data_IF_900834053027
#
_entry.id   IF_900834053027
#
_cell.length_a   1.000
_cell.length_b   1.000
_cell.length_c   1.000
_cell.angle_alpha   90.00
_cell.angle_beta   90.00
_cell.angle_gamma   90.00
#
_symmetry.space_group_name_H-M   'P 1'
#
loop_
_entity.id
_entity.type
_entity.pdbx_description
1 polymer ?
#
# COMPACT_ATOMS: atom_id res chain seq x y z
N UNK A 1 -4.33 -8.14 -0.99
CA UNK A 1 -5.22 -8.39 -2.70
C UNK A 1 -3.98 -9.28 -3.13
N UNK A 2 -4.42 -8.86 -4.40
CA UNK A 2 -3.33 -9.42 -5.27
C UNK A 2 -3.25 -10.45 -6.47
N UNK A 3 -2.17 -11.50 -6.49
CA UNK A 3 -1.97 -12.58 -6.71
C UNK A 3 -2.41 -14.11 -6.08
N UNK A 4 -3.65 -14.59 -6.12
CA UNK A 4 -4.09 -15.44 -5.28
C UNK A 4 -3.75 -16.92 -4.96
N UNK A 5 -3.49 -17.37 -4.06
CA UNK A 5 -2.40 -18.09 -3.43
C UNK A 5 -0.95 -18.49 -3.66
N UNK A 6 -0.58 -17.05 -3.97
CA UNK A 6 1.27 -16.67 -4.75
C UNK A 6 2.52 -17.58 -3.05
N UNK A 7 1.78 -16.50 -1.71
CA UNK A 7 2.43 -16.91 -0.67
C UNK A 7 2.01 -18.48 -0.52
N UNK A 8 1.75 -19.01 -0.61
CA UNK A 8 1.14 -20.38 -0.28
C UNK A 8 1.55 -21.41 -0.64
N UNK A 9 2.29 -20.47 -2.39
CA UNK A 9 3.28 -21.73 -3.34
C UNK A 9 4.40 -21.66 -3.38
N UNK A 10 4.76 -20.24 -3.19
CA UNK A 10 5.97 -20.57 -2.72
C UNK A 10 7.02 -21.28 -1.41
N UNK A 11 8.08 -22.46 -2.01
CA UNK A 11 8.18 -23.38 -1.10
C UNK A 11 8.95 -22.71 0.45
N UNK A 12 8.89 -23.30 1.31
CA UNK A 12 9.41 -23.21 2.60
C UNK A 12 10.85 -23.05 2.65
N UNK A 13 11.26 -23.02 1.95
CA UNK A 13 12.99 -22.77 1.78
C UNK A 13 13.09 -21.08 1.49
N UNK A 14 12.31 -20.95 1.00
CA UNK A 14 12.78 -19.41 -0.04
C UNK A 14 11.99 -18.18 1.49
N UNK A 15 11.48 -18.74 2.16
CA UNK A 15 10.66 -17.77 3.20
C UNK A 15 11.48 -18.22 4.73
N UNK A 16 12.17 -16.76 4.97
CA UNK A 16 13.28 -16.83 5.96
C UNK A 16 12.81 -16.15 6.82
N UNK A 17 12.55 -16.68 8.26
CA UNK A 17 12.13 -15.85 9.91
C UNK A 17 13.19 -15.09 9.94
N UNK A 18 12.94 -13.96 9.59
CA UNK A 18 14.03 -12.70 10.88
C UNK A 18 13.55 -12.09 11.34
N UNK A 19 14.26 -11.04 12.26
CA UNK A 19 13.59 -10.28 12.95
C UNK A 19 14.28 -8.86 12.44
N UNK A 20 13.34 -7.52 12.78
CA UNK A 20 13.73 -6.43 12.65
C UNK A 20 15.00 -5.81 13.21
N UNK A 21 15.26 -6.41 14.16
CA UNK A 21 16.82 -6.21 14.60
C UNK A 21 18.36 -6.36 13.62
N UNK A 22 17.88 -7.29 12.59
CA UNK A 22 19.08 -7.40 11.65
C UNK A 22 18.45 -6.14 10.44
N UNK A 23 17.76 -5.49 10.96
CA UNK A 23 17.62 -3.99 10.24
C UNK A 23 17.88 -3.03 10.87
N UNK A 24 18.57 -3.37 11.64
CA UNK A 24 18.76 -1.74 12.79
C UNK A 24 19.79 -0.45 11.78
N UNK A 25 19.56 0.78 11.69
CA UNK A 25 20.16 1.72 10.75
C UNK A 25 19.18 1.82 9.35
N UNK A 26 18.18 0.61 9.15
CA UNK A 26 18.18 0.33 7.37
C UNK A 26 17.06 1.12 7.70
N UNK A 27 16.37 1.52 6.27
CA UNK A 27 15.05 2.23 5.92
C UNK A 27 14.10 1.01 4.85
N UNK A 28 13.02 0.88 5.63
CA UNK A 28 11.70 -0.14 5.13
C UNK A 28 10.41 0.75 4.82
N UNK A 29 10.20 0.68 3.29
CA UNK A 29 9.25 0.92 2.82
C UNK A 29 8.04 0.52 2.83
N UNK A 30 7.28 0.73 3.33
CA UNK A 30 6.27 0.08 4.75
C UNK A 30 4.67 0.87 3.35
N UNK A 31 4.31 -0.58 3.52
CA UNK A 31 2.65 -0.53 2.71
C UNK A 31 2.01 0.06 4.08
N UNK A 32 1.17 1.48 3.22
CA UNK A 32 0.71 2.10 4.44
C UNK A 32 -0.83 1.69 4.36
N UNK A 33 -0.98 1.62 3.27
CA UNK A 33 -3.12 0.97 2.78
C UNK A 33 -3.28 -0.28 3.73
N UNK A 34 -2.45 -1.27 3.25
CA UNK A 34 -2.14 -2.47 4.22
C UNK A 34 -2.71 -2.50 5.72
N UNK A 35 -1.55 -1.40 6.34
CA UNK A 35 -2.01 -1.07 8.03
C UNK A 35 -3.63 -0.23 7.97
N UNK A 36 -4.07 0.26 6.80
CA UNK A 36 -5.10 1.05 6.86
C UNK A 36 -6.55 -0.16 7.01
N UNK A 37 -6.28 -0.64 6.30
CA UNK A 37 -6.94 -2.03 5.91
C UNK A 37 -7.21 -2.88 7.43
N UNK A 38 -6.15 -3.67 7.65
CA UNK A 38 -5.82 -3.86 8.65
C UNK A 38 -6.42 -3.28 9.70
N UNK A 39 -6.00 -1.98 10.48
CA UNK A 39 -6.72 -1.30 11.62
C UNK A 39 -8.30 -0.83 11.57
N UNK A 40 -8.61 -0.82 10.46
CA UNK A 40 -10.46 -0.47 10.03
C UNK A 40 -10.87 -2.33 9.81
N UNK A 41 -10.47 -2.87 10.54
CA UNK A 41 -11.13 -4.31 11.02
C UNK A 41 -11.65 -4.29 12.36
N UNK A 42 -10.71 -3.53 13.22
CA UNK A 42 -11.22 -3.21 14.79
C UNK A 42 -12.22 -1.84 14.98
N UNK A 43 -12.80 -1.59 14.11
CA UNK A 43 -13.49 -0.24 13.95
C UNK A 43 -14.54 -0.26 12.48
N UNK A 44 -14.82 -1.86 12.29
CA UNK A 44 -15.44 -1.30 10.97
C UNK A 44 -16.64 -1.00 10.89
N UNK A 45 -17.62 -1.55 12.59
CA UNK A 45 -18.88 -0.67 12.11
C UNK A 45 -18.81 0.74 12.09
N UNK A 46 -18.28 1.18 13.33
CA UNK A 46 -18.00 2.29 13.39
C UNK A 46 -17.77 3.36 12.22
N UNK A 47 -16.45 2.63 11.47
CA UNK A 47 -16.54 3.33 10.29
C UNK A 47 -17.41 3.82 9.62
N UNK A 48 -18.59 2.46 9.20
CA UNK A 48 -19.27 2.18 8.70
C UNK A 48 -20.41 3.65 8.89
N UNK A 49 -21.06 3.28 9.63
CA UNK A 49 -22.07 4.44 10.68
C UNK A 49 -21.48 5.93 10.51
N UNK A 50 -19.96 6.26 10.36
CA UNK A 50 -19.72 7.80 10.25
C UNK A 50 -19.80 7.94 8.55
N UNK A 51 -19.91 7.07 7.84
CA UNK A 51 -19.71 6.93 6.66
C UNK A 51 -21.06 7.12 5.72
N UNK A 52 -22.21 6.39 6.48
CA UNK A 52 -23.37 6.57 6.07
C UNK A 52 -24.56 7.94 6.63
N UNK A 53 -23.59 7.97 8.13
CA UNK A 53 -23.87 10.00 8.50
C UNK A 53 -23.57 10.83 7.44
N UNK A 54 -22.36 10.58 6.93
CA UNK A 54 -22.24 11.75 6.59
C UNK A 54 -22.41 11.87 4.89
N UNK A 55 -22.72 10.50 4.04
CA UNK A 55 -24.14 10.48 3.10
C UNK A 55 -25.43 10.92 3.41
N UNK A 56 -26.02 10.79 4.49
CA UNK A 56 -27.23 11.55 5.11
C UNK A 56 -27.22 12.88 5.35
N UNK A 57 -25.98 13.42 5.90
CA UNK A 57 -25.70 14.97 5.77
C UNK A 57 -25.81 15.78 4.55
N UNK A 58 -24.59 14.99 3.35
CA UNK A 58 -24.90 15.52 2.04
C UNK A 58 -25.60 15.15 1.53
N UNK A 59 -26.72 14.61 1.43
CA UNK A 59 -28.14 14.61 0.87
C UNK A 59 -29.10 15.86 1.17
N UNK A 60 -28.31 16.15 2.35
CA UNK A 60 -29.58 17.08 2.85
C UNK A 60 -29.18 18.94 2.77
N UNK A 61 -27.68 18.80 2.81
CA UNK A 61 -26.69 20.03 2.11
C UNK A 61 -26.63 20.00 0.98
N UNK A 62 -27.41 20.44 0.08
CA UNK A 62 -27.39 20.61 -1.56
C UNK A 62 -27.09 21.87 -1.44
N UNK A 63 -25.97 23.01 -1.44
CA UNK A 63 -24.94 24.00 -1.56
C UNK A 63 -24.47 24.53 -0.45
N UNK A 64 -23.14 24.56 -1.30
CA UNK A 64 -21.60 24.80 -1.17
C UNK A 64 -20.35 24.04 -1.00
N UNK A 65 -19.40 23.88 -2.16
CA UNK A 65 -18.67 23.20 -2.08
C UNK A 65 -17.21 23.44 -1.03
N UNK A 66 -16.82 22.77 0.05
CA UNK A 66 -15.75 23.41 0.78
C UNK A 66 -14.60 23.31 0.10
N UNK A 67 -13.66 24.91 0.55
CA UNK A 67 -12.21 24.82 0.24
C UNK A 67 -11.93 23.67 0.13
N UNK A 68 -10.63 23.35 -1.17
CA UNK A 68 -9.81 22.65 -1.06
C UNK A 68 -8.53 22.68 0.27
N UNK A 69 -9.16 21.82 1.12
CA UNK A 69 -7.89 21.61 2.07
C UNK A 69 -8.16 22.07 3.64
N UNK A 70 -9.34 22.30 3.97
CA UNK A 70 -9.79 22.76 5.33
C UNK A 70 -9.88 21.44 5.90
N UNK A 71 -9.59 21.54 7.21
CA UNK A 71 -9.72 19.98 8.03
C UNK A 71 -11.37 20.02 8.36
N UNK A 72 -12.29 18.79 8.00
CA UNK A 72 -13.40 18.57 8.32
C UNK A 72 -13.71 17.87 9.83
N UNK A 73 -13.92 19.33 10.64
CA UNK A 73 -13.93 18.52 12.13
C UNK A 73 -15.21 17.90 12.65
N UNK A 74 -15.93 17.16 12.22
CA UNK A 74 -16.33 15.77 11.67
C UNK A 74 -15.14 14.36 11.66
N UNK A 75 -14.55 14.23 10.98
CA UNK A 75 -13.27 13.63 10.54
C UNK A 75 -12.21 13.94 12.01
N UNK A 76 -11.88 14.73 12.14
CA UNK A 76 -10.77 15.16 13.59
C UNK A 76 -11.11 14.56 14.77
N UNK A 77 -13.00 14.87 14.97
CA UNK A 77 -13.37 14.47 16.07
C UNK A 77 -13.73 12.89 16.28
N UNK A 78 -13.56 11.98 14.63
CA UNK A 78 -13.90 10.84 14.77
C UNK A 78 -12.90 9.71 15.24
N UNK A 79 -13.32 8.89 16.62
CA UNK A 79 -12.85 7.93 17.58
C UNK A 79 -11.93 6.86 16.24
N UNK A 80 -13.06 6.31 15.37
CA UNK A 80 -12.64 5.19 14.49
C UNK A 80 -11.34 5.53 13.65
N UNK A 81 -11.20 6.77 13.35
CA UNK A 81 -9.65 7.42 12.55
C UNK A 81 -8.61 7.60 13.66
N UNK A 82 -9.23 8.17 15.00
CA UNK A 82 -7.77 7.97 15.97
C UNK A 82 -7.45 6.89 16.09
N UNK A 83 -8.81 5.78 16.69
CA UNK A 83 -8.12 4.42 16.73
C UNK A 83 -7.00 4.07 15.74
N UNK A 84 -7.03 4.14 14.35
CA UNK A 84 -6.24 3.98 13.08
C UNK A 84 -5.32 4.53 13.05
N UNK A 85 -5.20 5.57 13.34
CA UNK A 85 -3.85 6.48 13.55
C UNK A 85 -2.87 5.73 14.93
N UNK A 86 -3.79 5.72 16.00
CA UNK A 86 -3.20 4.75 16.88
C UNK A 86 -2.31 3.59 16.65
N UNK A 87 -2.97 2.93 15.76
CA UNK A 87 -2.70 1.50 15.46
C UNK A 87 -1.42 1.77 14.55
N UNK A 88 -1.09 2.86 13.60
CA UNK A 88 -0.15 2.98 12.95
C UNK A 88 1.21 3.43 13.58
N UNK A 89 0.71 4.34 14.39
CA UNK A 89 1.36 4.88 15.81
C UNK A 89 2.37 3.84 16.14
N UNK A 90 1.92 3.00 16.48
CA UNK A 90 2.21 1.59 17.38
C UNK A 90 3.09 1.07 16.52
N UNK A 91 3.03 0.77 15.58
CA UNK A 91 3.61 -0.04 14.56
C UNK A 91 4.73 0.94 13.98
N UNK A 92 4.96 1.86 13.77
CA UNK A 92 5.75 2.52 13.93
C UNK A 92 7.15 2.95 15.06
N UNK A 93 6.90 3.02 16.00
CA UNK A 93 7.39 2.41 17.08
C UNK A 93 8.09 1.66 17.29
N UNK A 94 6.90 0.34 17.16
CA UNK A 94 7.74 -0.80 16.81
C UNK A 94 8.81 -0.95 16.45
N UNK A 95 9.05 -0.65 14.84
CA UNK A 95 9.66 0.00 13.55
C UNK A 95 11.26 0.41 14.35
N UNK A 96 10.49 1.76 14.33
CA UNK A 96 11.56 2.47 15.52
C UNK A 96 12.56 2.04 16.50
N UNK A 97 11.68 1.77 17.42
CA UNK A 97 12.21 0.81 19.04
C UNK A 97 13.97 -0.16 18.32
N UNK A 98 13.61 -0.99 17.21
CA UNK A 98 14.45 -1.68 16.75
C UNK A 98 15.52 -1.15 15.91
N UNK A 99 15.75 0.19 15.46
CA UNK A 99 16.03 1.20 15.30
C UNK A 99 16.26 1.26 13.07
N UNK A 100 14.91 0.87 12.98
CA UNK A 100 14.82 1.07 11.43
C UNK A 100 14.12 2.13 11.39
N UNK A 101 13.90 2.93 9.97
CA UNK A 101 13.34 4.20 9.90
C UNK A 101 12.59 3.58 8.76
N UNK A 102 10.69 3.98 9.19
CA UNK A 102 10.06 3.67 8.64
C UNK A 102 9.55 4.77 7.11
N UNK A 103 9.61 4.26 5.98
CA UNK A 103 9.15 4.88 4.95
C UNK A 103 7.22 4.50 4.23
N UNK A 104 6.60 5.24 4.98
CA UNK A 104 5.45 5.19 4.82
C UNK A 104 5.12 5.33 3.22
N UNK A 105 4.42 4.89 2.55
CA UNK A 105 4.18 4.51 1.03
C UNK A 105 2.20 4.27 1.27
N UNK A 106 1.92 5.51 0.70
CA UNK A 106 0.31 5.79 0.49
C UNK A 106 -0.06 5.17 -1.14
N UNK A 107 -1.03 4.68 -1.19
CA UNK A 107 -2.08 4.77 -2.71
C UNK A 107 -2.27 6.18 -3.29
N UNK A 108 -1.97 6.22 -4.06
CA UNK A 108 -2.63 7.25 -4.79
C UNK A 108 -3.66 7.11 -5.83
N UNK A 109 -3.57 7.16 -7.10
CA UNK A 109 -4.33 7.31 -8.21
C UNK A 109 -5.25 5.95 -8.33
N UNK A 110 -6.05 5.59 -8.94
CA UNK A 110 -7.03 4.60 -9.63
C UNK A 110 -6.02 4.00 -11.00
N UNK A 111 -5.74 2.73 -11.11
CA UNK A 111 -5.02 2.52 -12.25
C UNK A 111 -6.68 1.96 -13.53
N UNK A 112 -6.40 2.19 -14.27
CA UNK A 112 -7.69 1.90 -15.65
C UNK A 112 -7.73 0.37 -15.58
N UNK A 113 -6.48 -0.28 -15.36
CA UNK A 113 -6.33 -1.61 -15.78
C UNK A 113 -7.12 -2.75 -14.57
N UNK A 114 -6.98 -1.91 -13.47
CA UNK A 114 -7.73 -2.26 -12.10
C UNK A 114 -9.21 -2.25 -11.75
N UNK A 115 -9.41 -1.28 -13.02
CA UNK A 115 -10.98 -0.89 -13.04
C UNK A 115 -11.88 -2.19 -12.78
N UNK A 116 -11.58 -3.15 -13.16
CA UNK A 116 -12.71 -4.62 -13.13
C UNK A 116 -13.08 -4.83 -11.70
N UNK A 117 -11.05 -4.82 -11.24
CA UNK A 117 -11.28 -6.02 -10.29
C UNK A 117 -11.73 -4.37 -8.55
N UNK A 118 -11.19 -3.89 -9.06
CA UNK A 118 -12.18 -2.45 -7.93
C UNK A 118 -13.51 -2.09 -7.84
N UNK A 119 -14.15 -2.83 -9.28
CA UNK A 119 -15.78 -2.55 -9.37
C UNK A 119 -16.52 -3.38 -8.50
N UNK A 120 -15.70 -4.77 -8.94
CA UNK A 120 -16.13 -5.83 -8.05
C UNK A 120 -15.79 -6.04 -6.45
N UNK A 121 -14.94 -5.62 -6.25
CA UNK A 121 -14.76 -4.86 -4.55
C UNK A 121 -15.65 -3.79 -4.17
N UNK A 122 -15.88 -2.81 -5.28
CA UNK A 122 -17.03 -2.13 -4.64
C UNK A 122 -18.00 -2.23 -4.63
N UNK A 123 -18.93 -3.34 -5.72
CA UNK A 123 -20.10 -3.94 -5.25
C UNK A 123 -20.14 -4.63 -4.25
N UNK A 124 -19.17 -5.88 -4.04
CA UNK A 124 -19.44 -6.30 -2.85
C UNK A 124 -19.59 -5.96 -1.48
N UNK A 125 -18.21 -4.64 -1.48
CA UNK A 125 -18.44 -4.28 -0.44
C UNK A 125 -20.11 -3.18 -0.33
N UNK A 126 -20.65 -2.79 -1.13
CA UNK A 126 -22.02 -2.07 -0.90
C UNK A 126 -22.79 -2.76 -0.50
N UNK A 127 -22.95 -3.88 -1.26
CA UNK A 127 -23.54 -5.42 -0.34
C UNK A 127 -23.31 -5.43 0.77
N UNK A 128 -22.01 -6.23 1.56
CA UNK A 128 -22.42 -5.96 3.14
C UNK A 128 -22.26 -5.29 3.47
N UNK A 129 -22.40 -3.59 3.55
CA UNK A 129 -22.62 -2.37 3.80
C UNK A 129 -24.13 -2.45 4.09
N UNK A 130 -24.98 -2.58 2.52
CA UNK A 130 -27.05 -2.43 3.22
C UNK A 130 -26.88 -3.78 4.55
N UNK A 131 -26.09 -4.98 4.17
CA UNK A 131 -26.67 -5.96 5.21
C UNK A 131 -26.19 -5.55 6.75
N UNK A 132 -24.95 -4.66 7.03
CA UNK A 132 -24.32 -4.43 8.19
C UNK A 132 -25.53 -3.74 8.55
N UNK A 133 -25.93 -2.22 7.86
CA UNK A 133 -26.81 -1.42 8.66
C UNK A 133 -27.92 -2.13 8.74
N UNK A 134 -28.57 -3.35 7.62
CA UNK A 134 -29.79 -3.75 8.17
C UNK A 134 -29.93 -4.73 9.41
N UNK A 135 -28.79 -5.31 9.83
CA UNK A 135 -28.55 -5.99 10.72
C UNK A 135 -28.24 -5.40 12.11
N UNK A 136 -27.46 -4.07 12.23
CA UNK A 136 -27.69 -2.68 13.02
C UNK A 136 -28.65 -2.32 13.53
N UNK A 137 -29.50 -1.72 12.86
CA UNK A 137 -30.97 -1.80 13.05
C UNK A 137 -32.21 -2.74 13.42
N UNK A 138 -31.66 -3.86 13.25
CA UNK A 138 -32.15 -4.91 13.73
C UNK A 138 -31.75 -5.46 15.19
N UNK A 139 -30.29 -4.83 15.94
CA UNK A 139 -29.82 -5.00 16.85
C UNK A 139 -29.38 -5.63 17.38
N UNK A 140 -29.02 -6.61 15.78
CA UNK A 140 -28.27 -7.77 15.86
C UNK A 140 -26.81 -7.49 15.93
N UNK A 141 -25.91 -7.30 16.87
CA UNK A 141 -24.50 -6.70 17.02
C UNK A 141 -23.38 -7.83 15.79
N UNK A 142 -24.02 -9.04 16.14
CA UNK A 142 -22.55 -9.81 15.65
C UNK A 142 -23.00 -10.34 14.53
N UNK A 143 -23.93 -10.18 13.50
CA UNK A 143 -24.23 -10.23 11.67
C UNK A 143 -23.53 -8.50 11.37
N UNK A 144 -23.79 -7.38 12.12
CA UNK A 144 -23.93 -6.21 12.11
C UNK A 144 -21.97 -6.18 11.61
N UNK A 145 -21.20 -6.48 13.00
CA UNK A 145 -19.96 -6.58 12.84
C UNK A 145 -19.65 -7.15 11.52
N UNK A 146 -20.21 -8.62 11.64
CA UNK A 146 -19.31 -9.37 10.20
C UNK A 146 -19.66 -8.95 8.56
N UNK A 147 -20.47 -8.40 9.04
CA UNK A 147 -20.91 -7.76 7.37
C UNK A 147 -20.05 -6.23 7.42
N UNK A 148 -19.95 -5.64 8.34
CA UNK A 148 -19.27 -4.32 8.70
C UNK A 148 -18.19 -4.73 7.75
N UNK A 149 -17.22 -5.72 8.62
CA UNK A 149 -16.05 -6.25 8.03
C UNK A 149 -15.99 -6.17 6.46
N UNK A 150 -16.68 -6.65 5.90
CA UNK A 150 -16.66 -7.23 4.65
C UNK A 150 -16.93 -5.83 3.39
N UNK A 151 -18.11 -5.00 3.92
CA UNK A 151 -17.84 -3.37 3.76
C UNK A 151 -16.68 -2.77 3.80
N UNK A 152 -15.51 -2.90 4.87
CA UNK A 152 -14.52 -2.09 5.05
C UNK A 152 -13.90 -1.38 3.51
N UNK A 153 -13.78 -0.57 3.54
CA UNK A 153 -12.97 0.91 2.39
C UNK A 153 -12.65 1.82 3.00
N UNK A 154 -11.49 1.67 3.26
CA UNK A 154 -10.52 2.64 3.56
C UNK A 154 -10.66 4.21 2.34
N UNK A 155 -11.27 5.26 2.87
CA UNK A 155 -12.14 6.32 2.24
C UNK A 155 -10.96 7.41 1.94
N UNK A 156 -10.63 8.26 1.37
CA UNK A 156 -10.00 9.44 0.95
C UNK A 156 -9.65 10.63 2.11
N UNK A 157 -10.71 10.22 2.86
CA UNK A 157 -10.74 11.35 4.05
C UNK A 157 -10.23 10.90 5.34
N UNK A 158 -10.17 9.17 5.44
CA UNK A 158 -9.30 8.03 6.23
C UNK A 158 -8.13 8.79 6.03
N UNK A 159 -7.63 8.21 4.64
CA UNK A 159 -6.10 8.05 4.26
C UNK A 159 -5.44 9.78 4.10
N UNK A 160 -6.29 10.46 4.04
CA UNK A 160 -5.77 12.10 4.21
C UNK A 160 -5.45 12.43 5.74
N UNK A 161 -6.47 12.10 6.57
CA UNK A 161 -6.24 12.23 7.93
C UNK A 161 -5.16 11.31 8.58
N UNK A 162 -4.90 10.54 8.53
CA UNK A 162 -3.65 9.91 8.56
C UNK A 162 -2.05 9.73 8.17
N UNK A 163 -2.20 10.19 6.78
CA UNK A 163 -1.26 10.85 6.23
C UNK A 163 -0.64 12.12 6.71
N UNK A 164 -1.51 13.17 7.02
CA UNK A 164 -1.43 14.47 7.84
C UNK A 164 -0.60 14.63 9.06
N UNK A 165 -1.67 13.44 10.29
CA UNK A 165 -0.99 13.07 11.23
C UNK A 165 0.41 12.42 11.26
N UNK A 166 0.68 11.70 10.68
CA UNK A 166 1.92 11.13 10.20
C UNK A 166 2.92 11.94 10.03
N UNK A 167 2.78 12.87 8.57
CA UNK A 167 3.99 13.84 8.43
C UNK A 167 4.45 14.23 9.12
N UNK A 168 3.93 14.68 10.35
CA UNK A 168 4.59 15.63 11.25
C UNK A 168 5.17 14.65 12.69
N UNK A 169 5.60 13.91 12.11
CA UNK A 169 6.11 12.67 13.28
C UNK A 169 7.44 12.58 12.74
N UNK A 170 8.53 13.16 13.79
CA UNK A 170 10.06 12.90 13.77
C UNK A 170 10.46 11.39 13.41
N UNK A 171 11.10 11.35 12.47
CA UNK A 171 11.93 9.86 12.04
C UNK A 171 11.01 9.08 11.11
N UNK A 172 9.90 9.73 11.06
CA UNK A 172 8.54 8.86 9.72
C UNK A 172 8.83 10.15 8.70
N UNK A 173 9.15 9.07 7.16
CA UNK A 173 8.88 9.64 5.81
C UNK A 173 7.46 9.02 5.63
N UNK A 174 6.47 9.94 5.15
CA UNK A 174 5.38 9.49 3.93
C UNK A 174 5.29 10.05 2.65
N UNK A 175 5.03 9.47 2.14
CA UNK A 175 4.61 9.77 0.29
C UNK A 175 3.35 8.79 -0.12
N UNK A 176 2.85 9.55 -1.26
CA UNK A 176 1.86 9.56 -2.17
C UNK A 176 2.17 8.83 -3.31
N UNK A 177 1.75 7.98 -3.57
CA UNK A 177 2.14 6.75 -4.76
C UNK A 177 1.54 7.83 -5.76
N UNK A 178 2.20 7.76 -6.97
CA UNK A 178 1.25 8.19 -8.14
C UNK A 178 -0.22 7.33 -8.31
N UNK A 179 0.10 6.06 -8.25
CA UNK A 179 -0.59 4.87 -8.14
C UNK A 179 -0.88 3.93 -7.46
N UNK A 180 -0.28 3.05 -7.39
CA UNK A 180 -0.01 1.74 -6.71
C UNK A 180 0.97 2.13 -5.79
N UNK A 181 1.05 1.91 -4.25
CA UNK A 181 2.24 1.44 -3.30
C UNK A 181 3.08 0.64 -3.57
N UNK A 182 2.72 -0.99 -3.80
CA UNK A 182 3.57 -1.58 -4.41
C UNK A 182 4.40 -1.30 -5.33
N UNK A 183 4.02 -0.86 -6.51
CA UNK A 183 5.05 -0.46 -7.65
C UNK A 183 5.80 0.83 -7.08
N UNK A 184 5.66 1.67 -6.75
CA UNK A 184 6.62 2.70 -5.52
C UNK A 184 7.42 2.24 -4.63
N UNK A 185 6.74 1.59 -3.75
CA UNK A 185 7.94 0.87 -2.46
C UNK A 185 9.02 0.18 -3.47
N UNK A 186 8.57 -0.60 -4.79
CA UNK A 186 9.76 -1.77 -5.21
C UNK A 186 10.87 -0.74 -5.63
N UNK A 187 10.09 0.24 -6.22
CA UNK A 187 11.12 1.18 -7.26
C UNK A 187 11.95 2.12 -6.00
N UNK A 188 11.66 2.59 -5.22
CA UNK A 188 12.07 3.46 -3.96
C UNK A 188 13.18 1.96 -3.36
N UNK A 189 13.11 0.67 -3.36
CA UNK A 189 14.13 0.19 -2.84
C UNK A 189 15.10 -0.19 -3.87
N UNK A 190 14.53 -0.39 -5.66
CA UNK A 190 15.73 -0.31 -7.11
C UNK A 190 16.13 0.40 -7.12
N UNK A 191 15.77 2.48 -6.52
CA UNK A 191 16.95 3.32 -6.43
C UNK A 191 17.71 3.03 -5.39
N UNK A 192 17.59 2.62 -4.67
CA UNK A 192 18.42 2.84 -2.56
C UNK A 192 18.05 3.50 -2.22
N UNK A 193 16.72 3.89 -2.05
CA UNK A 193 15.73 4.76 -0.90
C UNK A 193 15.71 4.21 0.39
N UNK A 194 15.02 3.15 0.08
CA UNK A 194 14.56 1.93 0.85
C UNK A 194 15.52 0.34 0.67
N UNK A 195 15.75 -0.29 1.49
CA UNK A 195 16.85 -1.49 1.87
C UNK A 195 15.45 -2.81 1.75
N UNK A 196 14.30 -2.36 2.12
CA UNK A 196 13.26 -4.03 1.76
C UNK A 196 12.23 -2.79 2.25
N UNK A 197 10.77 -3.57 1.75
CA UNK A 197 9.56 -3.59 1.34
C UNK A 197 9.21 -4.39 2.78
N UNK A 198 7.84 -3.91 3.36
CA UNK A 198 7.35 -4.12 4.24
C UNK A 198 5.72 -4.65 3.81
N UNK A 199 4.89 -5.63 3.42
CA UNK A 199 3.80 -5.73 2.58
C UNK A 199 2.88 -6.70 3.43
N UNK A 200 2.36 -7.20 3.26
CA UNK A 200 1.25 -8.43 3.61
C UNK A 200 0.64 -9.28 2.29
N UNK A 201 1.06 -7.98 1.26
CA UNK A 201 0.63 -8.20 -0.26
C UNK A 201 1.51 -9.01 -1.20
N UNK A 202 1.09 -10.03 -1.76
CA UNK A 202 1.82 -10.79 -2.67
C UNK A 202 2.68 -10.05 -3.74
N UNK A 203 1.94 -8.68 -4.39
CA UNK A 203 2.12 -8.61 -5.60
C UNK A 203 3.46 -8.38 -5.99
N UNK A 204 4.26 -7.45 -4.68
CA UNK A 204 5.55 -6.59 -4.05
C UNK A 204 6.59 -8.03 -4.91
N UNK A 205 6.58 -9.18 -4.69
CA UNK A 205 7.39 -10.20 -5.73
C UNK A 205 6.96 -10.18 -7.16
N UNK A 206 5.88 -10.23 -7.61
CA UNK A 206 6.17 -9.86 -9.09
C UNK A 206 6.70 -8.37 -9.63
N UNK A 207 6.58 -7.33 -8.69
CA UNK A 207 7.12 -5.98 -8.85
C UNK A 207 8.83 -6.03 -8.22
N UNK A 208 9.48 -7.15 -7.70
CA UNK A 208 10.40 -7.14 -7.69
C UNK A 208 11.84 -6.41 -6.80
N UNK A 209 10.50 -6.21 -5.79
CA UNK A 209 11.08 -5.44 -4.66
C UNK A 209 12.35 -6.55 -3.88
N UNK A 210 13.31 -6.27 -4.03
CA UNK A 210 14.64 -7.16 -3.80
C UNK A 210 14.59 -8.19 -2.55
N UNK A 211 13.93 -7.65 -1.00
CA UNK A 211 13.73 -7.91 0.00
C UNK A 211 12.30 -7.35 0.20
N UNK A 212 11.54 -8.47 0.28
CA UNK A 212 10.16 -8.21 0.95
C UNK A 212 9.87 -9.44 2.23
N UNK A 213 9.65 -8.03 3.26
CA UNK A 213 9.32 -8.41 4.53
C UNK A 213 7.34 -9.07 4.87
N UNK A 214 6.87 -9.44 5.19
CA UNK A 214 5.32 -9.62 5.62
C UNK A 214 5.45 -10.15 6.97
N UNK A 215 4.06 -10.39 7.43
CA UNK A 215 3.89 -11.39 8.92
C UNK A 215 4.46 -10.36 9.94
N UNK A 216 4.47 -9.11 10.05
CA UNK A 216 5.03 -8.12 11.32
C UNK A 216 4.14 -9.00 12.55
N UNK A 217 4.95 -9.37 13.01
CA UNK A 217 4.74 -9.74 14.49
C UNK A 217 4.83 -8.71 15.61
N UNK A 218 4.23 -8.82 17.27
CA UNK A 218 4.66 -7.79 17.87
C UNK A 218 6.00 -7.44 18.41
N UNK A 219 6.51 -8.80 18.48
CA UNK A 219 8.05 -9.38 18.73
C UNK A 219 8.87 -8.46 18.12
N UNK A 220 8.54 -8.03 16.48
CA UNK A 220 9.44 -8.06 15.52
C UNK A 220 9.79 -9.01 14.96
N UNK A 221 9.44 -10.18 15.10
CA UNK A 221 9.92 -11.29 14.03
C UNK A 221 8.99 -11.26 12.71
N UNK A 222 9.56 -11.01 10.91
CA UNK A 222 8.94 -11.23 10.09
C UNK A 222 9.26 -12.51 9.38
N UNK A 223 8.36 -12.90 8.08
CA UNK A 223 8.53 -13.34 7.65
C UNK A 223 9.79 -12.68 6.14
N UNK A 224 10.15 -13.27 5.42
CA UNK A 224 11.30 -12.52 4.38
C UNK A 224 11.51 -13.07 3.06
N UNK A 225 11.12 -12.77 2.16
CA UNK A 225 11.54 -13.53 1.16
C UNK A 225 12.70 -12.87 0.07
N UNK A 226 13.91 -12.77 -0.25
CA UNK A 226 14.89 -12.55 -0.81
C UNK A 226 14.10 -12.35 -2.19
N UNK A 227 13.75 -11.78 -3.58
CA UNK A 227 13.66 -11.73 -4.40
C UNK A 227 14.70 -11.93 -5.63
N UNK A 228 15.85 -11.43 -5.03
CA UNK A 228 17.16 -11.83 -5.76
C UNK A 228 17.41 -13.07 -5.68
N UNK A 229 17.17 -13.92 -4.53
CA UNK A 229 17.36 -15.06 -4.63
C UNK A 229 16.80 -16.52 -5.26
N UNK A 230 15.32 -15.59 -5.10
CA UNK A 230 14.35 -16.68 -5.87
C UNK A 230 13.98 -16.66 -7.14
N UNK A 231 14.52 -15.43 -7.81
CA UNK A 231 14.62 -15.03 -9.38
C UNK A 231 15.71 -14.77 -9.75
N UNK A 232 16.33 -15.20 -10.72
CA UNK A 232 17.70 -15.05 -11.34
C UNK A 232 17.47 -13.58 -11.68
N UNK A 233 17.64 -12.61 -11.07
CA UNK A 233 17.48 -11.36 -11.11
C UNK A 233 19.20 -10.61 -11.69
N UNK A 234 18.93 -10.43 -12.96
CA UNK A 234 20.35 -9.07 -13.56
C UNK A 234 20.47 -8.56 -12.26
N UNK A 235 21.96 -8.38 -12.04
CA UNK A 235 22.57 -7.43 -11.50
C UNK A 235 21.95 -5.67 -11.35
N UNK A 236 22.57 -4.60 -10.51
CA UNK A 236 21.53 -3.32 -10.76
C UNK A 236 22.42 -2.92 -12.01
N UNK A 237 22.31 -2.02 -12.90
CA UNK A 237 23.27 -1.78 -13.48
C UNK A 237 24.34 -0.84 -13.21
N UNK A 238 23.69 -0.34 -11.56
CA UNK A 238 25.07 0.86 -11.21
C UNK A 238 26.50 -0.03 -10.81
N UNK A 239 26.75 -1.40 -10.88
CA UNK A 239 27.80 -2.21 -10.42
C UNK A 239 28.61 -2.25 -11.66
N UNK A 240 28.03 -2.13 -12.85
CA UNK A 240 28.81 -2.05 -13.99
C UNK A 240 30.04 -1.71 -13.83
N UNK A 241 29.99 -0.22 -13.15
CA UNK A 241 30.68 0.98 -13.36
C UNK A 241 31.99 0.93 -12.76
N UNK A 242 31.82 0.06 -11.41
CA UNK A 242 33.30 0.13 -10.47
C UNK A 242 34.02 -1.43 -11.18
N UNK A 243 33.18 -1.86 -11.85
CA UNK A 243 34.17 -3.36 -12.02
C UNK A 243 34.97 -3.08 -13.13
N UNK A 244 34.75 -2.05 -14.15
CA UNK A 244 34.99 -1.54 -15.23
C UNK A 244 36.77 -0.93 -14.52
N UNK A 245 36.67 -0.34 -13.60
CA UNK A 245 37.42 0.96 -13.05
C UNK A 245 38.33 0.09 -12.02
N UNK A 246 37.96 -1.19 -12.00
CA UNK A 246 39.15 -2.25 -11.15
C UNK A 246 40.07 -3.15 -11.69
N UNK A 247 39.98 -3.37 -13.18
CA UNK A 247 40.60 -4.05 -13.85
C UNK A 247 41.40 -3.19 -14.80
N UNK A 248 42.44 -2.11 -14.34
CA UNK A 248 42.95 -0.88 -15.05
C UNK A 248 43.34 -0.47 -14.53
N UNK A 249 44.57 -1.24 -13.19
CA UNK A 249 45.88 0.00 -13.15
C UNK A 249 46.91 -0.81 -11.98
N UNK A 250 47.92 -1.00 -13.37
CA UNK A 250 49.90 -1.58 -12.22
C UNK A 250 50.64 -1.11 -13.10
N UNK A 251 51.61 -0.53 -12.73
CA UNK A 251 52.23 0.94 -13.29
C UNK A 251 53.55 0.78 -14.25
N UNK A 252 53.50 1.78 -14.87
CA UNK A 252 54.99 2.08 -15.10
C UNK A 252 55.57 3.87 -15.21
N UNK A 253 56.27 4.00 -14.77
CA UNK A 253 56.66 5.45 -14.46
C UNK A 253 57.64 6.04 -15.35
N UNK A 254 56.99 7.24 -15.58
CA UNK A 254 58.02 8.67 -16.01
C UNK A 254 59.46 8.75 -17.29
N UNK A 255 59.98 9.73 -17.50
CA UNK A 255 59.27 11.21 -17.49
C UNK A 255 58.95 12.27 -17.95
N UNK A 256 58.57 13.30 -17.68
CA UNK A 256 58.38 14.72 -18.18
C UNK A 256 58.06 15.55 -19.16
N UNK A 257 57.40 16.62 -19.15
CA UNK A 257 56.95 18.06 -19.45
C UNK A 257 57.27 18.74 -20.85
N UNK A 258 56.66 19.69 -21.29
CA UNK A 258 55.80 20.36 -20.65
C UNK A 258 54.35 20.96 -21.30
N UNK A 259 53.13 21.36 -20.35
CA UNK A 259 52.47 22.32 -20.58
C UNK A 259 52.05 23.17 -21.69
N UNK A 260 50.96 23.16 -22.29
CA UNK A 260 50.32 24.59 -22.71
C UNK A 260 48.73 24.99 -21.91
N UNK A 261 47.88 25.55 -22.03
CA UNK A 261 46.89 26.19 -21.34
C UNK A 261 46.03 26.63 -22.65
N UNK A 262 44.54 26.05 -22.49
CA UNK A 262 43.45 26.87 -23.00
C UNK A 262 42.07 26.59 -22.10
N UNK A 263 41.55 27.91 -22.06
CA UNK A 263 39.98 27.69 -21.43
C UNK A 263 38.93 27.13 -21.59
N UNK A 264 38.44 26.85 -19.74
CA UNK A 264 36.97 26.82 -19.63
C UNK A 264 36.60 27.84 -20.44
N UNK A 265 35.24 27.67 -21.26
CA UNK A 265 33.87 28.23 -21.61
C UNK A 265 32.31 27.10 -21.46
N UNK A 266 32.16 28.23 -20.50
CA UNK A 266 30.29 27.75 -20.23
C UNK A 266 29.84 28.58 -21.50
N UNK A 267 28.32 28.23 -21.99
CA UNK A 267 27.13 28.89 -22.44
C UNK A 267 25.99 29.06 -21.48
N UNK A 268 25.74 30.13 -20.92
CA UNK A 268 24.61 30.75 -20.48
C UNK A 268 23.28 31.07 -21.98
N UNK A 269 22.34 30.65 -21.31
CA UNK A 269 21.30 31.70 -21.79
C UNK A 269 20.94 32.07 -23.43
N UNK A 270 19.46 31.60 -24.15
CA UNK A 270 18.83 32.21 -24.66
C UNK A 270 17.21 31.37 -24.47
N UNK A 271 16.75 32.84 -24.33
CA UNK A 271 15.33 32.72 -23.98
C UNK A 271 14.69 32.78 -25.34
N UNK A 272 13.43 32.28 -25.63
CA UNK A 272 12.62 33.06 -26.35
C UNK A 272 10.73 32.04 -25.80
N UNK A 273 9.93 33.15 -25.69
CA UNK A 273 8.66 32.87 -25.23
C UNK A 273 7.28 33.00 -26.53
N UNK A 274 6.28 32.31 -26.85
CA UNK A 274 5.25 32.40 -27.60
C UNK A 274 4.06 31.71 -26.74
N UNK A 275 3.28 31.81 -25.95
CA UNK A 275 2.25 32.47 -25.97
C UNK A 275 0.96 32.08 -27.22
N UNK A 276 0.16 31.65 -26.98
CA UNK A 276 -1.18 31.14 -27.47
C UNK A 276 -2.02 30.75 -26.58
N UNK A 277 -3.01 31.53 -26.17
CA UNK A 277 -4.51 31.17 -25.06
C UNK A 277 -5.47 31.83 -26.56
N UNK A 278 -6.28 31.32 -26.70
CA UNK A 278 -8.00 31.45 -26.68
C UNK A 278 -8.43 30.43 -27.59
N UNK A 279 -9.61 29.76 -26.89
CA UNK A 279 -11.21 30.19 -26.40
C UNK A 279 -11.82 29.72 -27.64
N UNK A 280 -13.46 28.92 -27.27
CA UNK A 280 -14.21 29.23 -27.97
C UNK A 280 -15.18 27.81 -29.02
N UNK A 281 -15.08 26.60 -28.86
CA UNK A 281 -16.87 26.47 -28.24
C UNK A 281 -17.28 25.56 -28.00
N UNK A 282 -17.94 25.29 -27.03
CA UNK A 282 -19.82 25.47 -26.65
C UNK A 282 -20.89 24.33 -28.22
N UNK A 283 -21.38 22.96 -27.03
CA UNK A 283 -21.90 22.41 -27.70
C UNK A 283 -22.92 22.25 -26.83
N UNK A 284 -23.70 22.65 -26.24
CA UNK A 284 -24.89 22.19 -25.60
C UNK A 284 -25.87 21.63 -26.78
N UNK A 285 -27.06 20.16 -26.10
CA UNK A 285 -28.30 20.77 -26.45
C UNK A 285 -29.16 20.37 -25.51
N UNK A 286 -30.28 21.22 -25.62
CA UNK A 286 -31.30 21.38 -24.78
C UNK A 286 -32.78 21.04 -25.60
N UNK A 287 -33.15 21.00 -24.41
CA UNK A 287 -34.82 20.87 -24.52
C UNK A 287 -36.01 19.98 -25.51
N UNK A 288 -37.06 19.39 -24.99
CA UNK A 288 -37.82 18.90 -23.99
C UNK A 288 -38.51 18.09 -23.95
N UNK A 289 -40.08 17.09 -23.02
CA UNK A 289 -40.80 17.96 -23.06
C UNK A 289 -41.64 16.78 -22.04
N UNK A 290 -42.42 17.49 -21.19
CA UNK A 290 -43.46 17.59 -20.21
C UNK A 290 -44.33 16.25 -20.30
N UNK A 291 -44.54 15.53 -18.83
CA UNK A 291 -46.11 15.62 -18.56
C UNK A 291 -46.17 14.94 -17.22
N UNK A 292 -46.85 15.65 -16.23
CA UNK A 292 -48.15 15.27 -15.35
C UNK A 292 -47.44 14.94 -13.92
N UNK A 293 -47.63 14.82 -12.79
CA UNK A 293 -47.94 14.61 -11.45
C UNK A 293 -49.74 14.15 -11.85
N UNK A 294 -50.31 13.60 -10.75
CA UNK A 294 -51.16 14.28 -9.85
C UNK A 294 -50.57 14.24 -8.54
N UNK A 295 -51.50 15.14 -7.59
CA UNK A 295 -50.94 14.99 -5.77
C UNK A 295 -52.35 14.07 -5.35
N UNK A 296 -52.45 13.72 -3.71
CA UNK A 296 -52.92 13.41 -2.79
C UNK A 296 -52.21 13.01 -2.27
N UNK A 297 -52.11 13.31 -0.61
CA UNK A 297 -52.45 13.74 0.72
C UNK A 297 -52.82 12.76 1.82
N UNK A 298 -52.36 13.60 3.17
CA UNK A 298 -53.02 12.68 4.26
C UNK A 298 -52.08 12.19 5.10
N UNK A 299 -51.95 11.87 6.31
CA UNK A 299 -51.91 12.42 7.29
C UNK A 299 -51.15 11.43 8.34
N UNK A 300 -50.21 12.68 9.40
CA UNK A 300 -50.54 12.11 10.82
C UNK A 300 -51.50 12.11 11.64
N UNK A 301 -51.74 11.39 12.95
CA UNK A 301 -51.22 12.03 13.49
C UNK A 301 -50.84 10.95 15.24
N UNK A 302 -50.36 11.73 16.24
CA UNK A 302 -50.56 11.30 17.35
C UNK A 302 -49.13 10.84 18.10
N UNK A 303 -48.98 11.59 18.74
CA UNK A 303 -48.22 11.93 20.32
C UNK A 303 -48.66 10.45 21.40
N UNK A 304 -47.45 9.95 21.98
CA UNK A 304 -47.43 10.00 23.49
C UNK A 304 -46.03 9.64 23.69
N UNK A 305 -45.43 10.29 24.53
CA UNK A 305 -44.88 9.90 26.06
C UNK A 305 -44.37 8.84 26.73
N UNK A 306 -42.96 8.93 27.10
CA UNK A 306 -42.89 8.24 28.21
C UNK A 306 -42.52 7.00 28.50
N UNK A 307 -41.49 6.37 28.92
CA UNK A 307 -40.58 5.95 30.30
C UNK A 307 -38.91 5.72 30.03
N UNK A 308 -38.36 6.39 31.21
CA UNK A 308 -37.10 5.61 31.62
C UNK A 308 -37.50 4.11 31.85
N UNK A 309 -35.90 3.36 31.35
CA UNK A 309 -35.70 2.83 32.23
C UNK A 309 -33.84 2.55 31.56
N UNK A 310 -32.94 3.36 32.40
CA UNK A 310 -31.71 3.06 32.85
C UNK A 310 -30.90 1.39 33.11
N UNK A 311 -30.79 0.64 32.00
CA UNK A 311 -29.47 -0.34 32.89
C UNK A 311 -28.52 -0.06 31.70
N UNK A 312 -27.73 0.44 32.58
CA UNK A 312 -25.87 0.48 32.70
C UNK A 312 -25.36 -1.07 33.31
N UNK A 313 -24.43 -1.46 32.23
CA UNK A 313 -23.75 -2.84 32.46
C UNK A 313 -22.47 -2.53 32.68
N UNK A 314 -22.22 -2.63 33.95
CA UNK A 314 -20.39 -2.09 34.68
C UNK A 314 -19.93 -3.04 34.16
N UNK A 315 -19.11 -3.17 33.17
CA UNK A 315 -17.06 -4.38 33.10
C UNK A 315 -16.33 -3.72 33.67
N UNK A 316 -15.69 -4.32 35.13
CA UNK A 316 -14.49 -3.74 35.36
C UNK A 316 -13.69 -3.89 34.96
N UNK A 317 -12.83 -2.17 35.21
CA UNK A 317 -11.43 -2.20 35.31
C UNK A 317 -10.55 -1.91 36.70
N UNK A 318 -9.99 -2.71 36.99
CA UNK A 318 -9.32 -2.18 38.31
C UNK A 318 -8.68 -0.76 38.34
N UNK A 319 -8.55 -0.14 39.17
CA UNK A 319 -7.90 1.22 39.70
C UNK A 319 -6.71 0.60 40.43
N UNK A 320 -5.23 0.81 39.87
CA UNK A 320 -4.21 0.82 40.86
C UNK A 320 -3.78 2.42 40.82
N UNK A 321 -4.08 3.06 42.36
CA UNK A 321 -3.37 4.30 42.20
C UNK A 321 -2.59 4.78 42.69
N UNK A 322 -1.28 5.09 42.17
CA UNK A 322 0.28 5.83 42.62
C UNK A 322 0.20 7.14 42.29
N UNK A 323 -0.07 8.06 43.44
CA UNK A 323 0.19 9.63 43.25
C UNK A 323 1.86 9.38 43.01
N UNK A 324 2.56 11.01 42.67
CA UNK A 324 3.94 11.23 41.44
C UNK A 324 4.90 11.55 42.73
N UNK A 325 6.05 11.01 42.10
CA UNK A 325 7.46 11.53 43.06
C UNK A 325 8.19 12.41 41.94
N UNK A 326 8.10 13.87 42.42
CA UNK A 326 9.05 14.42 41.83
C UNK A 326 10.27 14.64 40.69
N UNK A 327 10.02 15.38 39.95
CA UNK A 327 10.92 15.68 39.09
C UNK A 327 12.13 16.28 39.11
N UNK A 328 13.11 15.80 38.39
CA UNK A 328 14.70 16.08 38.14
C UNK A 328 15.10 17.17 37.16
N UNK A 329 15.48 18.08 36.47
CA UNK A 329 15.67 18.44 35.83
C UNK A 329 16.85 18.54 34.30
N UNK A 330 16.20 18.48 33.05
CA UNK A 330 16.36 18.15 31.98
C UNK A 330 18.07 18.90 31.78
N UNK A 331 18.86 18.46 31.12
CA UNK A 331 20.49 19.10 30.65
C UNK A 331 19.59 20.29 29.34
N UNK A 332 20.36 21.01 29.38
CA UNK A 332 20.22 21.53 27.65
C UNK A 332 21.24 21.67 26.92
N UNK A 333 20.96 21.51 25.99
CA UNK A 333 21.55 21.47 24.36
C UNK A 333 22.44 22.23 24.24
N UNK A 334 24.02 22.29 24.02
CA UNK A 334 24.72 22.20 23.80
C UNK A 334 25.60 21.51 22.59
N UNK A 335 25.55 22.94 21.28
CA UNK A 335 26.43 22.80 20.05
C UNK A 335 26.97 21.26 19.73
N UNK A 336 26.41 20.50 19.13
CA UNK A 336 27.27 20.02 17.92
C UNK A 336 27.21 19.82 16.63
N UNK A 337 28.29 20.31 15.88
CA UNK A 337 28.89 20.63 14.40
C UNK A 337 28.29 19.69 13.27
N UNK A 338 27.86 19.86 12.38
CA UNK A 338 27.21 18.94 11.53
C UNK A 338 28.48 18.79 10.66
N UNK A 339 29.21 17.35 11.04
CA UNK A 339 30.23 16.53 10.08
C UNK A 339 29.75 15.84 9.19
N UNK A 340 29.76 15.76 7.28
CA UNK A 340 29.45 15.69 6.70
C UNK A 340 29.74 13.73 6.50
N UNK A 341 29.47 13.15 7.20
CA UNK A 341 29.83 11.39 7.28
C UNK A 341 29.15 10.82 5.50
N UNK A 342 29.85 10.82 4.53
CA UNK A 342 29.63 10.00 3.22
C UNK A 342 29.48 8.18 3.68
N UNK A 343 27.95 7.53 3.93
CA UNK A 343 28.07 6.02 4.28
C UNK A 343 29.03 5.30 3.49
N UNK A 344 29.46 4.71 3.69
CA UNK A 344 30.29 3.38 2.81
C UNK A 344 29.19 2.53 2.36
N UNK A 345 29.48 2.23 1.25
CA UNK A 345 28.51 1.23 0.55
C UNK A 345 28.77 -0.17 1.43
N UNK A 346 27.54 -0.94 1.41
CA UNK A 346 26.99 -2.02 1.82
C UNK A 346 28.36 -3.21 2.06
N UNK A 347 29.12 -3.32 3.42
CA UNK A 347 30.05 -4.15 3.49
C UNK A 347 28.60 -5.62 3.97
N UNK A 348 28.93 -6.46 2.58
CA UNK A 348 28.19 -7.82 2.72
C UNK A 348 27.93 -8.69 4.09
N UNK A 349 27.06 -8.63 4.48
CA UNK A 349 26.65 -9.87 5.64
C UNK A 349 27.06 -11.19 4.43
N UNK A 350 27.85 -11.90 4.73
CA UNK A 350 28.29 -13.46 4.35
C UNK A 350 27.07 -13.80 4.08
N UNK A 351 26.66 -14.29 3.21
CA UNK A 351 25.64 -14.93 2.47
C UNK A 351 25.15 -16.30 3.00
N UNK A 352 24.42 -16.32 4.11
CA UNK A 352 24.41 -18.17 4.51
C UNK A 352 24.06 -19.11 3.43
N UNK A 353 24.29 -20.02 3.04
CA UNK A 353 24.23 -20.63 1.88
C UNK A 353 23.03 -21.62 2.34
N UNK A 354 21.37 -20.91 2.12
CA UNK A 354 20.52 -21.65 1.58
C UNK A 354 20.32 -21.88 0.22
N UNK A 355 20.18 -22.69 -0.22
CA UNK A 355 20.33 -23.38 -1.80
C UNK A 355 19.17 -22.90 -2.26
N UNK A 356 18.20 -21.64 -2.02
CA UNK A 356 16.42 -22.21 -2.80
C UNK A 356 16.32 -21.46 -3.67
N UNK A 357 16.74 -21.72 -4.92
CA UNK A 357 16.08 -20.83 -6.33
C UNK A 357 15.05 -21.21 -6.50
N UNK A 358 13.93 -20.52 -7.10
CA UNK A 358 12.92 -20.99 -7.68
C UNK A 358 12.87 -21.59 -9.43
N UNK A 359 14.65 -21.51 -9.79
CA UNK A 359 14.71 -21.76 -11.23
C UNK A 359 14.25 -21.25 -12.60
N UNK A 360 13.73 -19.63 -12.17
CA UNK A 360 12.49 -19.31 -12.80
C UNK A 360 13.39 -17.95 -12.88
N UNK A 361 13.23 -17.31 -14.57
CA UNK A 361 13.37 -16.12 -14.93
C UNK A 361 12.40 -14.98 -14.43
N UNK A 362 12.37 -14.11 -14.59
CA UNK A 362 11.16 -12.80 -14.16
C UNK A 362 10.11 -13.21 -14.90
N UNK A 363 10.16 -13.13 -16.14
CA UNK A 363 9.32 -12.78 -17.46
C UNK A 363 8.12 -14.22 -17.26
N UNK A 364 8.38 -15.42 -16.48
CA UNK A 364 8.08 -16.59 -16.34
C UNK A 364 7.51 -16.27 -15.07
N UNK A 365 8.25 -15.76 -14.00
CA UNK A 365 7.31 -15.65 -12.61
C UNK A 365 6.22 -14.95 -12.84
N UNK A 366 6.46 -14.04 -13.71
CA UNK A 366 5.32 -12.70 -13.95
C UNK A 366 4.27 -13.26 -14.44
N UNK A 367 4.39 -14.20 -15.44
CA UNK A 367 4.06 -15.20 -16.62
C UNK A 367 2.72 -15.73 -15.66
N UNK A 368 3.71 -16.82 -14.82
CA UNK A 368 2.44 -17.71 -13.90
C UNK A 368 1.26 -16.37 -13.16
N UNK A 369 2.43 -16.08 -12.39
CA UNK A 369 0.97 -14.68 -11.83
C UNK A 369 -0.24 -14.20 -12.38
N UNK A 370 -0.13 -13.82 -13.77
CA UNK A 370 -0.81 -13.14 -14.77
C UNK A 370 -1.52 -14.52 -14.81
N UNK A 371 -1.11 -15.31 -15.48
CA UNK A 371 -1.87 -16.76 -15.81
C UNK A 371 -2.93 -17.53 -14.72
N UNK A 372 -2.15 -17.34 -13.09
CA UNK A 372 -2.88 -17.44 -12.46
C UNK A 372 -4.08 -16.53 -11.54
N UNK A 373 -4.20 -15.38 -12.21
CA UNK A 373 -4.87 -14.46 -12.22
C UNK A 373 -4.53 -13.23 -11.39
N UNK A 374 -4.76 -11.94 -11.29
CA UNK A 374 -3.81 -10.71 -10.42
C UNK A 374 -4.70 -9.83 -10.26
N UNK A 375 -4.82 -9.06 -10.14
CA UNK A 375 -5.54 -7.29 -9.94
C UNK A 375 -5.81 -6.84 -11.01
N UNK A 376 -5.01 -7.16 -12.15
CA UNK A 376 -4.61 -6.50 -13.78
C UNK A 376 -5.45 -7.32 -14.33
N UNK A 377 -5.51 -8.62 -14.22
CA UNK A 377 -5.97 -9.76 -15.00
C UNK A 377 -7.05 -10.99 -14.78
N UNK A 378 -7.83 -11.30 -14.96
CA UNK A 378 -8.70 -12.64 -14.60
C UNK A 378 -8.08 -13.51 -15.01
N UNK A 379 -7.84 -15.05 -14.10
CA UNK A 379 -7.54 -16.04 -14.42
C UNK A 379 -8.06 -16.94 -15.67
N UNK A 380 -7.51 -17.68 -15.58
CA UNK A 380 -7.65 -18.72 -17.00
C UNK A 380 -8.71 -19.25 -15.88
N UNK A 381 -9.76 -20.19 -16.16
CA UNK A 381 -10.91 -21.03 -15.55
C UNK A 381 -9.89 -22.45 -15.35
N UNK A 382 -9.96 -22.96 -14.36
CA UNK A 382 -9.27 -24.05 -13.88
C UNK A 382 -7.64 -23.96 -13.65
N UNK A 383 -6.97 -22.81 -13.98
CA UNK A 383 -5.67 -22.56 -13.58
C UNK A 383 -5.15 -21.59 -12.50
N UNK A 384 -4.84 -22.25 -11.68
CA UNK A 384 -4.23 -21.65 -10.02
C UNK A 384 -2.53 -21.66 -10.19
N UNK A 385 -2.38 -20.76 -9.75
CA UNK A 385 -0.76 -20.53 -9.63
C UNK A 385 0.01 -22.32 -9.86
N UNK A 386 -0.13 -23.23 -8.87
CA UNK A 386 0.39 -24.41 -9.59
C UNK A 386 0.32 -24.74 -10.68
N UNK A 387 -0.65 -24.41 -11.14
CA UNK A 387 -0.92 -25.25 -13.12
C UNK A 387 -0.07 -24.03 -14.08
N UNK A 388 -0.63 -22.79 -13.52
CA UNK A 388 0.09 -22.04 -14.27
C UNK A 388 1.99 -21.81 -14.21
N UNK A 389 2.30 -22.30 -13.18
CA UNK A 389 4.14 -22.62 -12.70
C UNK A 389 4.00 -23.85 -13.77
N UNK A 390 3.25 -24.85 -13.67
CA UNK A 390 3.51 -26.37 -14.63
C UNK A 390 3.72 -26.06 -15.75
N UNK A 391 2.58 -25.15 -16.76
CA UNK A 391 2.12 -24.59 -17.64
C UNK A 391 3.52 -24.05 -18.49
N UNK A 392 4.15 -22.95 -17.52
CA UNK A 392 5.06 -22.20 -17.73
C UNK A 392 6.76 -22.78 -17.77
N UNK A 393 7.00 -23.92 -17.11
CA UNK A 393 7.64 -24.72 -16.89
C UNK A 393 7.89 -25.98 -18.20
N UNK A 394 6.57 -25.80 -18.73
CA UNK A 394 6.48 -26.98 -20.34
C UNK A 394 6.51 -26.17 -21.35
N UNK A 395 6.67 -24.84 -21.36
CA UNK A 395 5.97 -24.44 -22.36
C UNK A 395 7.12 -23.28 -22.68
N UNK A 396 7.68 -22.26 -21.32
CA UNK A 396 8.49 -21.59 -21.50
C UNK A 396 7.53 -20.14 -21.06
N UNK A 397 7.57 -19.06 -21.47
CA UNK A 397 7.37 -17.79 -21.80
C UNK A 397 6.48 -17.32 -22.56
N UNK A 398 6.49 -18.50 -23.51
CA UNK A 398 5.38 -18.45 -24.77
C UNK A 398 3.82 -18.52 -24.26
N UNK A 399 3.17 -17.81 -24.38
CA UNK A 399 1.55 -17.43 -24.08
C UNK A 399 1.10 -17.96 -25.53
N UNK A 400 1.20 -17.82 -26.78
CA UNK A 400 0.58 -18.25 -27.80
C UNK A 400 0.60 -20.27 -27.47
N UNK A 401 1.48 -21.21 -27.22
CA UNK A 401 1.57 -22.05 -26.98
C UNK A 401 0.84 -22.97 -25.44
N UNK A 402 0.69 -21.87 -24.11
CA UNK A 402 0.52 -22.04 -23.45
C UNK A 402 -1.32 -21.90 -23.36
N UNK A 403 -1.73 -21.26 -24.45
CA UNK A 403 -2.98 -21.12 -24.65
C UNK A 403 -3.50 -22.01 -25.53
N UNK A 404 -2.86 -22.09 -26.69
CA UNK A 404 -3.33 -23.33 -27.48
C UNK A 404 -3.56 -24.80 -26.33
N UNK A 405 -2.45 -24.71 -25.77
CA UNK A 405 -2.44 -26.12 -24.97
C UNK A 405 -3.60 -26.21 -24.05
N UNK A 406 -3.65 -25.27 -23.16
CA UNK A 406 -5.47 -24.78 -22.22
C UNK A 406 -6.60 -25.18 -23.23
N UNK A 407 -6.56 -24.15 -24.50
CA UNK A 407 -7.93 -25.25 -25.70
C UNK A 407 -8.13 -26.51 -25.72
N UNK A 408 -6.79 -27.35 -25.72
CA UNK A 408 -6.88 -28.67 -26.25
C UNK A 408 -7.16 -29.37 -24.96
N UNK A 409 -7.19 -28.81 -23.93
CA UNK A 409 -7.45 -30.15 -22.65
C UNK A 409 -9.23 -29.68 -22.59
N UNK A 410 -9.38 -28.60 -22.75
CA UNK A 410 -10.98 -28.20 -22.53
C UNK A 410 -11.93 -28.92 -24.11
N UNK A 411 -11.15 -29.25 -25.00
CA UNK A 411 -11.51 -29.77 -26.18
C UNK A 411 -11.97 -30.90 -25.66
N UNK A 412 -10.90 -31.84 -24.99
CA UNK A 412 -11.06 -33.07 -24.52
C UNK A 412 -11.75 -33.53 -23.58
N UNK A 413 -12.20 -32.74 -22.30
CA UNK A 413 -12.98 -32.45 -21.40
C UNK A 413 -14.87 -32.94 -22.13
N UNK A 414 -15.35 -32.07 -22.69
CA UNK A 414 -16.10 -32.23 -23.75
C UNK A 414 -16.25 -33.38 -24.21
N UNK A 415 -15.86 -33.77 -24.72
CA UNK A 415 -15.49 -34.84 -25.65
C UNK A 415 -16.36 -36.19 -24.58
N UNK A 416 -15.63 -36.23 -23.84
CA UNK A 416 -15.99 -37.68 -22.93
C UNK A 416 -16.79 -37.57 -21.37
N UNK A 417 -18.03 -36.68 -22.01
CA UNK A 417 -19.01 -36.66 -21.28
C UNK A 417 -19.81 -36.91 -22.38
#
# INVERSE_FOLDING_TARGET
MGVKGLWNWLDSNVKERMHLRDFSGKTIAVDASSWLHKAACGCALALLLVEEKKRLLSDRESREEPEAGACNPLEEECEAYRQILRFCLGKIRLLTSFGVRPFLVFDGGQLEAKAPANESRRLTRRRHAALALAAHRAGDVANAWRHAVGAISVSLSLRNFVFRNLQGHQGVVCISAAYEADAQMARLVADGFADAVLTEDGDLLAYQARMVLSRLSDDGTVQCVDCARCFHLERPRGERRQRAKAESTSPTREPDAPCSSVAFRSPSSLSDSSSASACVSSLRPSSASRTTSPTSSHASPYSSSSSRSSSSLSSHFSSLSSSPSRASPLPSPDSASFSSVSSPPLASASPRPSSASLGLSLDRFQLICVLAGCDYAPNIPGVGVRTAARLVRRHGADVHAVRLFVRSQRFRQHHST
#
